data_IF_765086149442
#
_entry.id   IF_765086149442
#
_cell.length_a   1.000
_cell.length_b   1.000
_cell.length_c   1.000
_cell.angle_alpha   90.00
_cell.angle_beta   90.00
_cell.angle_gamma   90.00
#
_symmetry.space_group_name_H-M   'P 1'
#
loop_
_entity.id
_entity.type
_entity.pdbx_description
1 polymer ?
#
# COMPACT_ATOMS: atom_id res chain seq x y z
N UNK A 1 -13.85 -30.86 -2.44
CA UNK A 1 -14.28 -29.80 -3.19
C UNK A 1 -15.01 -28.75 -2.38
N UNK A 2 -14.38 -27.17 -2.24
CA UNK A 2 -15.50 -26.79 -0.75
C UNK A 2 -15.34 -25.59 -1.61
N UNK A 3 -16.47 -24.60 -1.68
CA UNK A 3 -17.16 -23.72 -2.49
C UNK A 3 -16.60 -22.43 -1.19
N UNK A 4 -15.74 -21.79 -1.59
CA UNK A 4 -15.11 -20.42 -1.00
C UNK A 4 -15.73 -18.83 -1.50
N UNK A 5 -16.52 -17.95 -0.83
CA UNK A 5 -16.48 -16.96 -1.15
C UNK A 5 -15.73 -16.18 -0.85
N UNK A 6 -14.81 -15.00 -1.88
CA UNK A 6 -13.83 -14.26 -0.97
C UNK A 6 -14.59 -13.24 -2.33
N UNK A 7 -14.10 -11.63 -1.77
CA UNK A 7 -14.94 -10.86 -2.55
C UNK A 7 -16.18 -10.99 -3.27
N UNK A 8 -17.16 -10.97 -3.01
CA UNK A 8 -18.21 -11.53 -4.13
C UNK A 8 -17.99 -12.90 -5.07
N UNK A 9 -16.70 -13.03 -5.05
CA UNK A 9 -16.39 -13.89 -6.79
C UNK A 9 -16.63 -15.58 -5.75
N UNK A 10 -16.71 -15.91 -6.16
CA UNK A 10 -16.94 -18.25 -5.98
C UNK A 10 -15.95 -18.30 -6.57
N UNK A 11 -14.77 -19.01 -5.69
CA UNK A 11 -13.59 -20.20 -5.68
C UNK A 11 -14.16 -21.42 -5.52
N UNK A 12 -14.05 -22.56 -6.31
CA UNK A 12 -13.95 -23.77 -6.34
C UNK A 12 -13.04 -24.50 -5.67
N UNK A 13 -12.12 -24.41 -4.61
CA UNK A 13 -10.84 -25.68 -4.75
C UNK A 13 -11.24 -27.08 -4.41
N UNK A 14 -10.22 -27.62 -5.24
CA UNK A 14 -10.49 -29.20 -5.06
C UNK A 14 -9.16 -29.44 -4.93
N UNK A 15 -8.77 -30.24 -4.21
CA UNK A 15 -7.42 -30.73 -4.00
C UNK A 15 -6.90 -32.19 -4.38
N UNK A 16 -6.28 -31.78 -5.39
CA UNK A 16 -6.21 -33.30 -6.55
C UNK A 16 -4.66 -33.86 -6.26
N UNK A 17 -5.03 -34.75 -4.94
CA UNK A 17 -3.46 -35.51 -4.28
C UNK A 17 -2.52 -34.54 -3.56
N UNK A 18 -1.60 -33.85 -4.01
CA UNK A 18 -0.59 -32.92 -3.22
C UNK A 18 -0.44 -31.77 -4.07
N UNK A 19 -1.81 -31.26 -4.55
CA UNK A 19 -1.54 -29.75 -5.61
C UNK A 19 -3.43 -29.67 -4.68
N UNK A 20 -3.55 -28.41 -4.90
CA UNK A 20 -4.42 -27.21 -4.06
C UNK A 20 -4.60 -26.58 -5.72
N UNK A 21 -5.48 -27.18 -6.39
CA UNK A 21 -6.14 -26.41 -7.85
C UNK A 21 -7.36 -25.49 -7.36
N UNK A 22 -6.87 -24.03 -7.53
CA UNK A 22 -8.49 -23.06 -7.59
C UNK A 22 -9.10 -22.82 -8.74
N UNK A 23 -9.97 -22.60 -8.48
CA UNK A 23 -10.90 -22.32 -9.80
C UNK A 23 -11.66 -20.96 -9.70
N UNK A 24 -11.44 -19.80 -10.34
CA UNK A 24 -12.28 -18.98 -10.10
C UNK A 24 -13.27 -18.85 -11.35
N UNK A 25 -14.75 -18.24 -11.07
CA UNK A 25 -15.63 -18.22 -12.29
C UNK A 25 -15.49 -16.99 -12.90
N UNK A 26 -14.69 -16.42 -13.12
CA UNK A 26 -14.13 -15.21 -13.84
C UNK A 26 -14.15 -15.52 -14.82
N UNK A 27 -14.34 -15.20 -16.11
CA UNK A 27 -14.23 -15.85 -17.67
C UNK A 27 -12.85 -16.41 -17.46
N UNK A 28 -11.58 -16.36 -16.92
CA UNK A 28 -10.20 -16.83 -17.25
C UNK A 28 -9.94 -18.22 -16.47
N UNK A 29 -9.54 -18.83 -17.18
CA UNK A 29 -9.70 -20.37 -16.64
C UNK A 29 -7.62 -20.10 -16.13
N UNK A 30 -6.97 -19.82 -15.07
CA UNK A 30 -5.92 -19.97 -14.56
C UNK A 30 -6.34 -21.17 -13.92
N UNK A 31 -4.72 -22.00 -14.09
CA UNK A 31 -4.36 -22.89 -12.52
C UNK A 31 -3.68 -22.46 -11.47
N UNK A 32 -3.97 -22.13 -10.45
CA UNK A 32 -2.51 -22.32 -9.55
C UNK A 32 -2.48 -23.22 -8.75
N UNK A 33 -1.50 -23.96 -9.13
CA UNK A 33 -0.57 -25.35 -8.41
C UNK A 33 0.13 -24.96 -7.33
N UNK A 34 -0.48 -24.71 -6.07
CA UNK A 34 0.49 -24.80 -4.90
C UNK A 34 0.54 -26.21 -4.49
N UNK A 35 2.24 -26.57 -4.18
CA UNK A 35 2.29 -27.47 -3.81
C UNK A 35 1.95 -28.18 -2.94
N UNK A 36 1.51 -28.67 -1.90
CA UNK A 36 1.44 -28.92 -0.63
C UNK A 36 2.47 -30.04 0.54
N UNK A 37 3.15 -30.96 -0.62
CA UNK A 37 3.81 -31.70 0.27
C UNK A 37 5.37 -30.82 0.51
N UNK A 38 5.34 -30.58 2.00
CA UNK A 38 6.69 -30.05 2.25
C UNK A 38 7.26 -31.49 2.81
N UNK A 39 8.71 -31.12 2.93
CA UNK A 39 9.22 -31.80 3.54
C UNK A 39 9.57 -31.40 4.91
N UNK A 40 9.51 -32.14 6.25
CA UNK A 40 9.86 -32.11 7.02
C UNK A 40 10.86 -32.66 8.18
N UNK A 41 11.92 -31.65 9.12
CA UNK A 41 13.15 -32.20 9.42
C UNK A 41 12.34 -32.87 11.03
N UNK A 42 13.07 -34.25 11.34
CA UNK A 42 12.86 -34.99 12.43
C UNK A 42 12.95 -34.64 13.53
N UNK A 43 14.10 -33.78 13.32
CA UNK A 43 15.12 -33.32 14.70
C UNK A 43 14.40 -31.76 14.91
N UNK A 44 13.79 -30.57 14.20
CA UNK A 44 13.62 -29.73 14.63
C UNK A 44 12.40 -29.13 14.54
N UNK A 45 11.56 -30.00 13.52
CA UNK A 45 10.17 -29.61 12.90
C UNK A 45 10.01 -28.60 12.07
N UNK A 46 11.15 -28.23 11.12
CA UNK A 46 11.48 -27.27 10.16
C UNK A 46 10.92 -28.07 8.61
N UNK A 47 9.90 -27.42 7.80
CA UNK A 47 9.75 -27.89 6.47
C UNK A 47 10.05 -27.06 5.67
N UNK A 48 10.09 -27.67 4.76
CA UNK A 48 11.26 -27.57 3.02
C UNK A 48 10.45 -28.14 2.01
N UNK A 49 10.47 -26.50 0.71
CA UNK A 49 9.54 -27.18 0.03
C UNK A 49 10.31 -28.23 -0.94
N UNK A 50 11.49 -28.57 -0.62
CA UNK A 50 12.29 -29.53 -1.36
C UNK A 50 13.02 -30.65 -0.57
N UNK A 51 13.00 -32.10 -1.05
CA UNK A 51 13.82 -33.21 0.12
C UNK A 51 15.52 -32.73 -0.33
N UNK A 52 15.83 -31.90 -1.16
CA UNK A 52 17.25 -31.62 -1.38
C UNK A 52 17.33 -30.23 -0.39
N UNK A 53 16.73 -29.37 0.57
CA UNK A 53 16.29 -28.36 1.75
C UNK A 53 16.45 -29.08 2.42
N UNK A 54 15.77 -29.90 2.78
CA UNK A 54 15.41 -30.96 3.98
C UNK A 54 16.78 -31.49 4.60
N UNK A 55 17.56 -32.15 3.32
CA UNK A 55 18.78 -33.38 3.24
C UNK A 55 19.97 -32.22 3.30
N UNK A 56 19.82 -30.88 3.14
CA UNK A 56 20.84 -29.67 3.60
C UNK A 56 21.02 -29.68 4.66
N UNK A 57 19.65 -29.01 5.21
CA UNK A 57 19.37 -28.57 6.42
C UNK A 57 20.00 -29.65 7.35
N UNK A 58 19.87 -31.06 7.25
CA UNK A 58 19.70 -32.33 8.17
C UNK A 58 21.57 -32.53 8.49
N UNK A 59 22.17 -32.04 7.25
CA UNK A 59 23.51 -31.94 6.71
C UNK A 59 24.19 -31.40 7.59
N UNK A 60 23.74 -29.95 7.76
CA UNK A 60 24.66 -28.34 8.25
C UNK A 60 23.96 -28.59 10.01
N UNK A 61 23.07 -29.09 10.52
CA UNK A 61 22.10 -28.21 11.62
C UNK A 61 22.09 -29.68 12.78
N UNK A 62 22.08 -30.90 11.57
CA UNK A 62 22.01 -32.32 13.10
C UNK A 62 22.81 -33.25 12.92
N UNK A 63 23.94 -32.97 11.64
CA UNK A 63 25.42 -33.72 11.35
C UNK A 63 26.18 -33.51 13.24
N UNK A 64 26.61 -34.48 14.01
CA UNK A 64 27.33 -35.01 14.85
C UNK A 64 28.31 -35.65 14.79
N UNK A 65 29.09 -34.74 13.84
CA UNK A 65 30.80 -34.97 13.24
C UNK A 65 31.14 -34.22 13.66
N UNK A 66 32.19 -34.27 14.94
CA UNK A 66 33.15 -33.10 15.24
C UNK A 66 34.87 -33.00 13.86
N UNK A 67 35.10 -32.04 14.23
CA UNK A 67 35.54 -31.30 12.75
C UNK A 67 37.18 -32.18 12.56
N UNK A 68 37.06 -32.80 11.49
CA UNK A 68 38.37 -33.42 10.64
C UNK A 68 38.71 -32.51 9.74
N UNK A 69 40.30 -31.87 10.10
CA UNK A 69 40.68 -31.07 9.96
C UNK A 69 41.64 -31.43 7.94
N UNK A 70 41.75 -30.24 7.32
CA UNK A 70 42.31 -29.82 5.95
C UNK A 70 41.45 -30.73 4.79
N UNK A 71 41.56 -29.98 4.00
CA UNK A 71 42.01 -29.05 2.82
C UNK A 71 41.24 -27.88 2.74
N UNK A 72 41.56 -26.72 2.27
CA UNK A 72 41.55 -25.55 1.56
C UNK A 72 40.37 -26.05 0.04
N UNK A 73 39.23 -24.94 0.08
CA UNK A 73 38.45 -24.93 -0.88
C UNK A 73 37.50 -23.76 -0.35
N UNK A 74 37.72 -22.59 -0.98
CA UNK A 74 37.42 -21.44 -0.89
C UNK A 74 36.06 -22.01 -1.82
N UNK A 75 34.61 -21.94 -0.29
CA UNK A 75 33.15 -22.15 -0.59
C UNK A 75 32.41 -21.49 0.20
N UNK A 76 32.31 -20.40 0.15
CA UNK A 76 31.21 -19.40 0.37
C UNK A 76 29.74 -19.70 0.04
N UNK A 77 29.36 -20.55 1.24
CA UNK A 77 27.81 -20.81 1.36
C UNK A 77 27.29 -19.38 2.11
N UNK A 78 26.86 -18.65 0.96
CA UNK A 78 26.56 -17.44 1.25
C UNK A 78 24.46 -18.10 1.93
N UNK A 79 24.98 -18.36 3.35
CA UNK A 79 23.40 -18.34 3.92
C UNK A 79 22.86 -17.21 3.15
N UNK A 80 21.25 -17.61 2.33
CA UNK A 80 20.47 -16.80 1.05
C UNK A 80 19.51 -15.80 2.45
N UNK A 81 19.97 -14.86 2.72
CA UNK A 81 20.10 -14.17 3.49
C UNK A 81 19.38 -12.68 2.46
N UNK A 82 18.28 -12.56 1.82
CA UNK A 82 18.10 -11.81 0.75
C UNK A 82 18.23 -9.89 1.12
N UNK A 83 19.38 -9.66 1.41
CA UNK A 83 20.42 -8.92 1.66
C UNK A 83 21.48 -8.61 0.30
N UNK A 84 20.36 -7.71 -0.65
CA UNK A 84 20.73 -7.51 -2.11
C UNK A 84 22.45 -6.32 -2.49
N UNK A 85 23.06 -7.19 -2.10
CA UNK A 85 24.50 -6.79 -2.81
C UNK A 85 25.21 -5.81 -2.04
N UNK A 86 26.64 -5.66 -2.30
CA UNK A 86 27.32 -4.51 -1.93
C UNK A 86 27.83 -3.27 -2.59
N UNK A 87 26.98 -2.53 -2.27
CA UNK A 87 27.70 -1.09 -2.88
C UNK A 87 28.88 0.13 -1.99
N UNK A 88 29.42 0.28 -2.46
CA UNK A 88 30.71 1.20 -1.51
C UNK A 88 30.16 2.20 -0.52
N UNK A 89 29.94 2.28 0.89
CA UNK A 89 29.39 3.27 1.80
C UNK A 89 30.71 3.97 1.94
N UNK A 90 30.05 5.38 2.80
CA UNK A 90 30.91 6.17 3.43
C UNK A 90 31.85 5.08 4.89
N UNK A 91 32.86 5.75 5.10
CA UNK A 91 33.61 4.87 6.16
C UNK A 91 32.91 5.72 7.45
N UNK A 92 33.33 5.54 8.34
CA UNK A 92 32.59 5.29 9.99
C UNK A 92 33.15 7.09 10.38
N UNK A 93 34.43 6.97 9.81
CA UNK A 93 34.72 8.34 10.51
C UNK A 93 34.07 9.63 9.72
N UNK A 94 33.57 9.22 8.23
CA UNK A 94 33.01 10.42 7.74
C UNK A 94 31.12 10.46 8.06
N UNK A 95 30.49 9.79 9.03
CA UNK A 95 29.22 9.22 8.99
C UNK A 95 29.50 9.79 10.85
N UNK A 96 30.66 9.58 11.91
CA UNK A 96 30.74 10.26 12.82
C UNK A 96 30.86 11.84 12.27
N UNK A 97 31.44 12.17 11.37
CA UNK A 97 31.94 13.85 11.44
C UNK A 97 31.04 14.35 10.71
N UNK A 98 29.94 13.69 10.29
CA UNK A 98 28.46 14.33 9.65
C UNK A 98 27.68 14.80 11.43
N UNK A 99 26.84 15.60 10.82
CA UNK A 99 25.15 15.84 11.79
C UNK A 99 24.59 14.99 12.11
N UNK A 100 24.60 13.55 11.33
CA UNK A 100 23.72 12.95 11.04
C UNK A 100 23.78 12.12 12.16
N UNK A 101 22.15 11.65 12.83
CA UNK A 101 22.45 11.53 13.98
C UNK A 101 22.36 9.77 14.10
N UNK A 102 23.81 8.89 13.97
CA UNK A 102 24.58 7.95 14.15
C UNK A 102 23.77 6.76 15.62
N UNK A 103 23.43 5.97 15.39
CA UNK A 103 23.19 4.88 16.54
C UNK A 103 23.49 3.59 16.17
N UNK A 104 23.45 2.43 17.43
CA UNK A 104 24.11 0.95 17.49
C UNK A 104 23.46 0.18 17.58
N UNK A 105 23.03 -1.09 16.95
CA UNK A 105 22.55 -1.83 17.42
C UNK A 105 23.51 -3.25 17.78
N UNK A 106 22.57 -4.19 18.41
CA UNK A 106 23.42 -5.83 18.07
C UNK A 106 22.30 -6.75 17.66
N UNK A 107 22.56 -6.64 16.15
CA UNK A 107 21.76 -7.97 15.61
C UNK A 107 23.15 -7.92 14.47
N UNK A 108 23.54 -9.50 14.37
CA UNK A 108 24.21 -9.79 13.35
C UNK A 108 25.84 -8.60 13.46
N UNK A 109 26.11 -8.20 14.44
CA UNK A 109 26.96 -7.01 14.10
C UNK A 109 26.45 -6.09 14.94
N UNK A 110 26.87 -4.92 14.67
CA UNK A 110 26.64 -3.16 14.70
C UNK A 110 25.78 -2.65 13.39
N UNK A 111 24.23 -3.01 13.54
CA UNK A 111 23.71 -1.65 12.97
C UNK A 111 23.67 -0.53 12.97
N UNK A 112 23.40 0.59 11.74
CA UNK A 112 23.80 2.19 12.20
C UNK A 112 22.55 2.62 11.10
N UNK A 113 21.80 3.81 11.35
CA UNK A 113 21.16 4.20 10.83
C UNK A 113 21.37 5.74 10.14
N UNK A 114 21.44 6.32 9.45
CA UNK A 114 21.14 7.83 9.15
C UNK A 114 20.54 8.51 7.94
N UNK A 115 20.40 9.62 7.98
CA UNK A 115 19.55 10.34 6.46
C UNK A 115 20.77 10.90 5.90
N UNK A 116 20.11 10.11 4.16
CA UNK A 116 21.19 11.08 2.92
C UNK A 116 19.33 11.56 2.43
N UNK A 117 19.80 12.90 2.16
CA UNK A 117 18.52 13.85 1.75
C UNK A 117 17.33 13.57 2.78
N UNK A 118 16.23 13.34 1.89
CA UNK A 118 14.61 12.59 2.47
C UNK A 118 14.73 10.73 2.89
N UNK A 119 15.98 10.00 2.34
CA UNK A 119 16.08 8.68 2.48
C UNK A 119 16.59 8.55 4.05
N UNK A 120 16.11 7.42 4.88
CA UNK A 120 16.60 6.64 5.55
C UNK A 120 17.45 5.91 5.13
N UNK A 121 18.85 5.62 5.64
CA UNK A 121 19.66 4.27 5.18
C UNK A 121 20.24 3.74 6.43
N UNK A 122 20.15 2.30 5.92
CA UNK A 122 20.57 1.77 7.02
C UNK A 122 21.46 0.48 6.62
N UNK A 123 22.17 0.97 7.52
CA UNK A 123 23.87 -0.17 7.11
C UNK A 123 24.31 -1.10 8.27
N UNK A 124 24.39 -2.26 8.02
CA UNK A 124 24.77 -3.41 9.05
C UNK A 124 26.47 -3.23 8.71
N UNK A 125 27.10 -3.87 10.04
CA UNK A 125 28.43 -4.18 10.28
C UNK A 125 28.21 -5.09 10.69
N UNK A 126 28.81 -6.05 9.98
CA UNK A 126 29.29 -7.63 11.09
C UNK A 126 30.61 -7.29 12.64
N UNK A 127 30.43 -7.94 13.54
CA UNK A 127 31.14 -8.41 14.95
C UNK A 127 32.70 -7.86 14.53
N UNK A 128 32.58 -8.01 13.56
CA UNK A 128 34.64 -7.56 12.87
C UNK A 128 35.52 -6.01 12.58
N UNK A 129 36.08 -5.74 13.65
CA UNK A 129 36.54 -4.13 13.13
C UNK A 129 36.98 -4.11 11.77
N UNK A 130 37.05 -4.57 10.84
CA UNK A 130 37.39 -4.91 9.76
C UNK A 130 36.14 -5.13 8.67
N UNK A 131 35.31 -5.64 9.15
CA UNK A 131 34.07 -6.08 7.75
C UNK A 131 33.84 -4.78 7.20
N UNK A 132 33.55 -4.80 6.03
CA UNK A 132 32.92 -3.87 5.44
C UNK A 132 31.54 -3.91 5.52
N UNK A 133 30.97 -2.29 5.61
CA UNK A 133 29.69 -1.88 5.92
C UNK A 133 29.07 -2.37 4.66
N UNK A 134 27.68 -3.11 4.99
CA UNK A 134 26.81 -3.44 3.68
C UNK A 134 25.69 -2.75 3.97
N UNK A 135 25.55 -1.65 3.05
CA UNK A 135 24.16 -1.07 2.87
C UNK A 135 23.11 -2.15 2.62
N UNK A 136 22.16 -2.16 3.92
CA UNK A 136 20.96 -2.95 4.06
C UNK A 136 19.99 -2.29 2.95
N UNK A 137 19.99 -2.88 1.71
CA UNK A 137 19.11 -2.72 0.07
C UNK A 137 18.30 -3.47 0.53
N UNK A 138 16.94 -2.61 0.33
CA UNK A 138 15.85 -3.61 0.38
C UNK A 138 15.67 -4.60 -0.71
N UNK A 139 15.28 -5.63 -0.40
CA UNK A 139 15.31 -6.21 -1.54
C UNK A 139 14.01 -5.91 -2.45
N UNK A 140 14.15 -6.39 -3.81
CA UNK A 140 13.14 -5.30 -4.62
C UNK A 140 11.95 -6.00 -4.15
N UNK A 141 10.44 -5.48 -3.92
CA UNK A 141 9.53 -6.08 -3.32
C UNK A 141 8.37 -5.54 -4.26
N UNK A 142 7.56 -6.74 -4.61
CA UNK A 142 6.43 -6.44 -5.62
C UNK A 142 5.21 -6.62 -4.96
N UNK A 143 4.78 -6.76 -3.75
CA UNK A 143 4.23 -7.28 -2.94
C UNK A 143 4.34 -6.59 -1.47
N UNK A 144 3.30 -6.10 -0.51
CA UNK A 144 3.61 -5.68 1.38
C UNK A 144 1.86 -5.85 1.41
N UNK A 145 2.05 -6.12 2.70
CA UNK A 145 0.80 -6.07 3.74
C UNK A 145 0.38 -4.64 4.64
N UNK A 146 -1.10 -3.96 4.47
CA UNK A 146 -1.14 -3.44 5.93
C UNK A 146 -0.61 -3.90 6.70
N UNK A 147 -0.06 -2.97 7.91
CA UNK A 147 0.87 -3.20 9.03
C UNK A 147 1.28 -3.28 9.14
N UNK A 148 2.24 -3.98 8.04
CA UNK A 148 3.52 -4.75 7.59
C UNK A 148 4.61 -3.28 8.26
N UNK A 149 5.65 -2.98 8.53
CA UNK A 149 7.13 -2.70 9.34
C UNK A 149 7.67 -2.75 8.19
N UNK A 150 8.50 -1.38 7.30
CA UNK A 150 9.88 -1.46 6.32
C UNK A 150 10.58 -0.80 7.14
N UNK A 151 11.99 -0.72 7.37
CA UNK A 151 13.31 -0.29 7.44
C UNK A 151 13.17 0.75 6.46
N UNK A 152 13.21 0.04 5.02
CA UNK A 152 13.47 1.24 3.86
C UNK A 152 12.58 0.93 3.03
N UNK A 153 11.91 2.50 2.00
CA UNK A 153 11.11 1.87 0.79
C UNK A 153 11.83 1.64 0.34
N UNK A 154 11.46 -0.46 -0.56
CA UNK A 154 11.83 -0.76 -1.69
C UNK A 154 12.60 0.15 -3.22
N UNK A 155 14.22 -0.25 -3.77
CA UNK A 155 13.80 0.33 -4.68
C UNK A 155 13.21 0.53 -5.76
N UNK A 156 12.42 -0.65 -6.02
CA UNK A 156 11.72 -0.59 -7.17
C UNK A 156 10.35 -0.10 -7.14
N UNK A 157 10.23 0.77 -5.74
CA UNK A 157 8.60 1.18 -5.47
C UNK A 157 9.12 2.95 -6.75
N UNK A 158 7.87 3.37 -6.98
CA UNK A 158 7.93 4.95 -7.49
C UNK A 158 6.98 5.79 -6.59
N UNK A 159 7.47 6.71 -5.91
CA UNK A 159 7.04 7.60 -5.21
C UNK A 159 6.40 8.37 -5.95
N UNK A 160 5.23 8.59 -5.36
CA UNK A 160 3.96 9.54 -6.24
C UNK A 160 3.69 10.62 -5.88
N UNK A 161 3.59 10.76 -4.05
CA UNK A 161 3.09 11.80 -3.20
C UNK A 161 4.41 12.12 -2.04
N UNK A 162 4.29 12.54 -1.21
CA UNK A 162 4.21 13.17 0.13
C UNK A 162 3.61 13.89 0.74
N UNK A 163 2.90 13.50 1.84
CA UNK A 163 1.86 14.22 2.38
C UNK A 163 2.07 14.48 3.69
N UNK A 164 1.93 15.72 4.10
CA UNK A 164 2.35 16.25 5.96
C UNK A 164 1.36 15.62 6.80
N UNK A 165 1.15 15.16 7.51
CA UNK A 165 -0.10 14.53 8.44
C UNK A 165 0.17 15.57 9.24
N UNK A 166 -0.91 15.52 10.17
CA UNK A 166 -0.76 16.04 11.35
C UNK A 166 0.09 15.79 12.68
N UNK A 167 0.18 16.76 13.69
CA UNK A 167 1.55 16.63 14.73
C UNK A 167 2.56 15.68 14.24
N UNK A 168 3.00 16.66 13.48
CA UNK A 168 4.27 16.06 12.32
C UNK A 168 4.66 15.26 11.77
N UNK A 169 3.69 13.98 12.09
CA UNK A 169 3.25 12.84 11.14
C UNK A 169 3.57 13.12 9.45
N UNK A 170 4.19 12.02 8.74
CA UNK A 170 5.04 12.36 7.43
C UNK A 170 3.96 11.11 6.64
N UNK A 171 3.95 11.03 4.90
CA UNK A 171 3.31 10.19 4.75
C UNK A 171 3.76 10.21 3.39
N UNK A 172 4.14 8.85 3.15
CA UNK A 172 4.66 8.77 1.17
C UNK A 172 3.39 7.99 0.58
N UNK A 173 3.15 8.24 -0.59
CA UNK A 173 2.37 7.27 -1.65
C UNK A 173 3.49 6.98 -2.22
N UNK A 174 3.25 5.23 -2.85
CA UNK A 174 4.30 5.02 -3.66
C UNK A 174 3.62 3.80 -4.46
N UNK A 175 3.99 3.85 -6.13
CA UNK A 175 3.51 2.56 -6.91
C UNK A 175 4.54 1.90 -6.60
N UNK A 176 4.04 0.42 -6.55
CA UNK A 176 4.79 -1.00 -7.18
C UNK A 176 4.68 -1.29 -8.15
N UNK A 177 5.32 -1.22 -9.38
CA UNK A 177 5.03 -1.08 -10.67
C UNK A 177 4.71 -2.46 -11.58
N UNK A 178 5.02 -3.44 -11.05
CA UNK A 178 4.77 -4.74 -11.41
C UNK A 178 3.55 -5.20 -10.78
N UNK A 179 2.76 -4.84 -10.22
CA UNK A 179 1.43 -4.83 -9.92
C UNK A 179 0.89 -3.86 -9.54
N UNK A 180 1.19 -2.57 -10.15
CA UNK A 180 0.32 -1.37 -10.11
C UNK A 180 -0.88 -1.29 -8.90
N UNK A 181 0.19 -1.31 -7.74
CA UNK A 181 -0.67 -1.31 -6.77
C UNK A 181 -0.04 0.07 -5.88
N UNK A 182 -0.83 0.89 -5.07
CA UNK A 182 -0.44 1.72 -4.53
C UNK A 182 -0.48 1.53 -3.57
N UNK A 183 0.43 2.32 -1.95
CA UNK A 183 1.02 2.29 -1.02
C UNK A 183 1.21 3.11 -0.24
N UNK A 184 -0.05 3.42 0.62
CA UNK A 184 0.48 4.81 1.90
C UNK A 184 1.30 3.79 2.94
N UNK A 185 2.37 4.22 3.31
CA UNK A 185 3.65 4.84 3.77
C UNK A 185 3.38 5.73 5.17
N UNK A 186 3.60 5.63 6.46
CA UNK A 186 3.97 6.42 7.79
C UNK A 186 5.50 6.44 7.21
N UNK A 187 6.24 7.82 7.14
CA UNK A 187 7.47 8.02 6.91
C UNK A 187 7.56 8.42 8.63
N UNK A 188 8.83 8.17 9.09
CA UNK A 188 9.23 7.57 10.06
C UNK A 188 9.41 9.38 10.65
N UNK A 189 9.55 9.82 11.84
CA UNK A 189 10.05 10.71 12.42
C UNK A 189 11.21 10.69 13.68
N UNK A 190 12.16 11.01 13.46
CA UNK A 190 13.26 11.19 14.25
C UNK A 190 13.32 11.12 15.65
N UNK A 191 12.49 10.85 16.27
CA UNK A 191 12.52 11.55 17.96
C UNK A 191 12.50 10.49 18.51
N UNK A 192 12.66 9.09 18.16
CA UNK A 192 12.47 7.87 19.31
C UNK A 192 12.66 6.39 18.03
N UNK A 193 13.60 5.57 18.23
CA UNK A 193 13.68 4.50 17.70
C UNK A 193 12.45 3.67 17.42
N UNK A 194 11.30 3.24 18.14
CA UNK A 194 10.40 2.77 18.33
C UNK A 194 9.28 3.78 16.86
N UNK A 195 9.89 4.48 16.37
CA UNK A 195 9.10 5.79 15.21
C UNK A 195 10.05 5.53 13.86
N UNK A 196 11.22 4.57 14.19
CA UNK A 196 11.98 4.73 12.91
C UNK A 196 11.98 3.61 11.50
N UNK A 197 10.69 3.28 11.57
CA UNK A 197 10.09 2.22 10.47
C UNK A 197 9.22 2.96 9.86
N UNK A 198 9.02 2.58 8.40
CA UNK A 198 7.78 2.74 7.51
C UNK A 198 7.02 2.12 8.07
N UNK A 199 5.77 2.46 8.28
CA UNK A 199 4.26 1.38 8.50
C UNK A 199 3.81 1.60 7.35
N UNK A 200 3.10 0.53 6.94
CA UNK A 200 2.49 0.41 6.10
C UNK A 200 0.99 0.46 6.34
N UNK A 201 0.41 1.95 5.73
CA UNK A 201 -0.95 2.14 6.80
C UNK A 201 -2.12 1.28 5.73
N UNK A 202 -1.97 1.62 4.53
CA UNK A 202 -3.16 1.03 3.88
C UNK A 202 -1.85 0.43 2.06
N UNK A 203 -2.96 -0.35 1.56
CA UNK A 203 -1.91 -0.64 0.21
C UNK A 203 -3.86 -1.06 -0.71
N UNK A 204 -3.52 -0.28 -1.80
CA UNK A 204 -4.95 -0.73 -2.68
C UNK A 204 -4.30 0.35 -4.22
N UNK A 205 -5.60 1.27 -4.33
CA UNK A 205 -5.03 1.94 -5.33
C UNK A 205 -5.04 3.62 -5.19
N UNK A 206 -4.50 4.64 -5.91
CA UNK A 206 -4.70 6.10 -5.45
C UNK A 206 -5.79 6.44 -6.19
N UNK A 207 -6.41 7.11 -4.89
CA UNK A 207 -7.61 7.78 -5.15
C UNK A 207 -7.78 9.27 -5.23
N UNK A 208 -8.15 9.66 -5.79
CA UNK A 208 -8.53 10.94 -5.66
C UNK A 208 -9.74 11.54 -5.43
N UNK A 209 -10.57 12.43 -4.82
CA UNK A 209 -11.93 12.22 -4.38
C UNK A 209 -11.94 13.16 -4.06
N UNK A 210 -13.77 14.15 -4.40
CA UNK A 210 -14.04 15.40 -4.20
C UNK A 210 -14.15 15.31 -2.53
N UNK A 211 -13.89 16.43 -1.56
CA UNK A 211 -13.83 16.48 -0.66
C UNK A 211 -13.68 18.31 -0.04
N UNK A 212 -15.66 18.57 -0.98
CA UNK A 212 -15.22 20.60 -0.40
C UNK A 212 -16.85 20.12 -0.22
N UNK A 213 -17.73 21.19 -0.15
CA UNK A 213 -19.03 21.42 -0.17
C UNK A 213 -19.83 22.30 -1.05
N UNK A 214 -21.00 22.24 -1.51
CA UNK A 214 -21.60 23.47 -1.94
C UNK A 214 -22.26 23.61 -0.56
N UNK A 215 -22.86 24.96 -1.11
CA UNK A 215 -23.62 25.78 0.51
C UNK A 215 -24.57 26.36 -0.13
N UNK A 216 -25.69 24.61 -0.14
CA UNK A 216 -26.86 24.86 -0.17
C UNK A 216 -27.80 25.60 0.66
N UNK A 217 -27.58 25.98 1.54
CA UNK A 217 -27.95 27.17 2.71
C UNK A 217 -27.72 28.44 1.99
N UNK A 218 -26.64 29.10 1.66
CA UNK A 218 -26.43 30.05 0.90
C UNK A 218 -27.72 29.98 -0.31
N UNK A 219 -27.39 29.29 -1.41
CA UNK A 219 -28.42 29.29 -2.50
C UNK A 219 -30.01 28.91 -2.20
N UNK A 220 -30.95 28.82 -1.31
CA UNK A 220 -31.82 29.11 -0.60
C UNK A 220 -32.28 30.63 -0.22
N UNK A 221 -31.21 31.57 0.15
CA UNK A 221 -31.09 32.82 0.92
C UNK A 221 -31.03 33.17 -0.58
N UNK A 222 -30.17 32.70 -1.72
CA UNK A 222 -29.71 33.97 -3.13
C UNK A 222 -30.96 33.69 -3.40
N UNK A 223 -31.88 32.68 -3.53
CA UNK A 223 -32.63 32.53 -4.56
C UNK A 223 -33.92 33.18 -4.35
N UNK A 224 -34.09 34.07 -2.65
CA UNK A 224 -35.19 34.91 -2.18
C UNK A 224 -34.89 36.15 -2.65
N UNK A 225 -33.43 36.55 -2.79
CA UNK A 225 -32.99 37.80 -2.70
C UNK A 225 -32.96 38.17 -4.28
N UNK A 226 -32.45 37.34 -5.18
CA UNK A 226 -33.03 37.19 -6.84
C UNK A 226 -34.00 37.59 -7.13
N UNK A 227 -34.97 37.31 -6.27
CA UNK A 227 -36.40 36.77 -6.79
C UNK A 227 -37.05 38.58 -6.92
N UNK A 228 -36.39 39.52 -5.90
CA UNK A 228 -36.89 41.09 -5.82
C UNK A 228 -36.32 41.57 -6.66
N UNK A 229 -35.35 41.27 -6.99
CA UNK A 229 -34.65 41.70 -8.82
C UNK A 229 -35.12 41.92 -9.91
N UNK A 230 -35.68 43.04 -10.41
CA UNK A 230 -36.51 42.88 -12.04
C UNK A 230 -35.69 42.39 -12.89
N UNK A 231 -34.24 43.40 -12.44
CA UNK A 231 -33.56 42.56 -13.81
C UNK A 231 -33.10 40.91 -14.03
N UNK A 232 -33.53 40.25 -12.97
CA UNK A 232 -33.18 39.07 -13.19
C UNK A 232 -34.65 38.28 -14.10
N UNK A 233 -34.60 37.29 -14.61
CA UNK A 233 -35.47 36.84 -15.60
C UNK A 233 -36.34 35.51 -14.40
N UNK A 234 -37.57 35.69 -14.52
CA UNK A 234 -38.14 34.31 -13.45
C UNK A 234 -38.03 32.69 -13.79
N UNK A 235 -37.15 32.67 -15.55
CA UNK A 235 -36.76 31.57 -15.76
C UNK A 235 -35.30 31.17 -14.54
N UNK A 236 -34.40 31.97 -14.37
CA UNK A 236 -33.37 32.08 -14.45
C UNK A 236 -33.81 31.86 -12.40
N UNK A 237 -34.57 32.00 -12.07
CA UNK A 237 -34.90 31.89 -10.75
C UNK A 237 -35.75 30.65 -10.43
N UNK A 238 -36.59 30.38 -11.35
CA UNK A 238 -37.13 28.60 -11.31
C UNK A 238 -35.89 27.50 -12.04
N UNK A 239 -35.28 28.06 -12.18
CA UNK A 239 -33.39 27.17 -12.97
C UNK A 239 -32.66 26.84 -11.37
N UNK A 240 -32.84 27.78 -10.52
CA UNK A 240 -32.02 27.63 -9.17
C UNK A 240 -33.03 27.13 -8.40
N UNK A 241 -34.11 27.41 -8.44
CA UNK A 241 -35.14 26.54 -7.48
C UNK A 241 -34.76 24.96 -7.90
N UNK A 242 -34.71 24.62 -9.08
CA UNK A 242 -34.66 23.28 -9.63
C UNK A 242 -33.24 22.48 -9.16
N UNK A 243 -32.36 23.46 -9.63
CA UNK A 243 -30.92 23.46 -8.88
C UNK A 243 -31.20 22.93 -7.03
N UNK A 244 -31.56 23.23 -6.60
CA UNK A 244 -31.43 23.06 -5.06
C UNK A 244 -32.65 22.01 -4.99
N UNK A 245 -33.72 22.07 -5.60
CA UNK A 245 -34.65 20.82 -5.48
C UNK A 245 -34.38 19.07 -5.28
N UNK A 246 -33.37 19.41 -6.48
CA UNK A 246 -32.23 18.62 -6.52
C UNK A 246 -30.67 18.10 -6.16
N UNK A 247 -30.63 19.02 -5.42
CA UNK A 247 -29.37 19.59 -4.75
C UNK A 247 -27.98 17.96 -4.36
N UNK A 248 -29.12 16.87 -3.58
CA UNK A 248 -28.28 15.83 -3.67
C UNK A 248 -27.65 14.76 -4.92
N UNK A 249 -28.59 14.83 -5.74
CA UNK A 249 -28.52 14.28 -6.93
C UNK A 249 -27.28 15.44 -7.92
N UNK A 250 -27.38 16.18 -7.71
CA UNK A 250 -26.20 17.32 -8.29
C UNK A 250 -25.30 17.33 -7.58
N UNK A 251 -25.06 17.46 -6.41
CA UNK A 251 -24.09 16.94 -5.64
C UNK A 251 -22.99 15.56 -5.86
N UNK A 252 -24.02 14.81 -5.79
CA UNK A 252 -23.27 13.49 -6.37
C UNK A 252 -22.66 13.20 -8.08
N UNK A 253 -23.72 13.75 -9.26
CA UNK A 253 -22.88 13.86 -10.16
C UNK A 253 -22.07 15.10 -10.14
N UNK A 254 -21.94 16.19 -9.25
CA UNK A 254 -20.42 16.99 -9.54
C UNK A 254 -19.28 16.48 -8.64
N UNK A 255 -19.58 15.42 -7.79
CA UNK A 255 -18.91 14.98 -6.98
C UNK A 255 -18.09 13.48 -7.98
N UNK A 256 -18.80 12.95 -8.73
CA UNK A 256 -18.64 12.19 -9.32
C UNK A 256 -17.65 12.50 -10.88
N UNK A 257 -17.76 13.76 -11.41
CA UNK A 257 -17.30 14.76 -12.27
C UNK A 257 -16.34 15.27 -12.11
N UNK A 258 -15.82 15.72 -10.83
CA UNK A 258 -14.66 16.11 -10.19
C UNK A 258 -13.79 15.16 -9.68
N UNK A 259 -14.00 13.97 -9.48
CA UNK A 259 -13.47 12.93 -9.67
C UNK A 259 -12.61 12.30 -10.85
N UNK A 260 -13.63 12.15 -11.39
CA UNK A 260 -12.95 11.87 -13.01
C UNK A 260 -11.90 12.42 -13.81
N UNK A 261 -11.60 13.95 -13.34
CA UNK A 261 -10.80 14.68 -13.34
C UNK A 261 -9.88 15.30 -12.65
N UNK A 262 -9.98 15.03 -11.24
CA UNK A 262 -9.29 15.32 -10.23
C UNK A 262 -7.80 14.68 -10.31
N UNK A 263 -7.17 13.54 -10.70
CA UNK A 263 -6.11 12.57 -10.72
C UNK A 263 -5.61 12.98 -11.73
N UNK A 264 -6.40 13.58 -13.02
CA UNK A 264 -5.30 14.35 -13.79
C UNK A 264 -4.45 15.62 -13.24
N UNK A 265 -5.58 16.20 -13.24
CA UNK A 265 -5.47 17.88 -12.38
C UNK A 265 -4.45 17.66 -11.65
N UNK A 266 -4.44 17.14 -10.94
CA UNK A 266 -3.12 16.27 -9.81
C UNK A 266 -1.81 15.79 -10.23
N UNK A 267 -1.51 15.14 -10.84
CA UNK A 267 -0.48 14.49 -11.22
C UNK A 267 -0.14 14.97 -12.55
N UNK A 268 -1.37 14.57 -13.64
CA UNK A 268 -1.14 15.21 -14.95
C UNK A 268 -0.30 16.47 -15.70
N UNK A 269 -0.12 17.34 -14.86
CA UNK A 269 0.58 18.52 -14.65
C UNK A 269 2.24 18.15 -14.65
N UNK A 270 2.60 17.30 -14.18
CA UNK A 270 4.12 16.81 -13.63
C UNK A 270 4.71 16.31 -14.89
N UNK A 271 5.22 17.33 -15.55
CA UNK A 271 5.80 16.67 -16.91
C UNK A 271 7.35 15.84 -16.78
N UNK A 272 7.57 15.84 -15.45
CA UNK A 272 8.62 15.45 -14.69
C UNK A 272 8.76 14.25 -14.34
N UNK A 273 7.50 13.10 -13.94
CA UNK A 273 7.52 12.78 -12.59
C UNK A 273 8.12 12.62 -11.78
N UNK A 274 8.16 14.04 -11.47
CA UNK A 274 8.67 13.62 -9.90
C UNK A 274 7.50 14.13 -8.94
N UNK A 275 7.64 12.97 -7.79
CA UNK A 275 6.78 13.69 -6.39
C UNK A 275 6.24 14.58 -6.13
N UNK A 276 4.65 14.35 -5.80
CA UNK A 276 4.12 15.73 -5.43
C UNK A 276 4.19 15.82 -3.99
N UNK A 277 4.19 17.02 -3.28
CA UNK A 277 4.64 17.43 -1.64
C UNK A 277 2.96 18.41 -1.69
N UNK A 278 2.27 17.45 -0.88
CA UNK A 278 1.09 18.40 -0.02
C UNK A 278 1.03 18.75 1.42
N UNK A 279 0.58 19.43 1.95
CA UNK A 279 0.55 20.23 2.94
C UNK A 279 -0.32 19.68 4.26
N UNK A 280 -0.84 18.67 3.11
CA UNK A 280 -2.26 17.90 3.70
C UNK A 280 -2.90 16.87 3.36
N UNK A 281 -4.10 16.26 3.75
CA UNK A 281 -4.43 15.08 2.82
C UNK A 281 -5.74 16.02 1.69
N UNK A 282 -5.91 17.10 1.46
CA UNK A 282 -6.62 17.76 0.70
C UNK A 282 -5.69 19.30 0.21
N UNK A 283 -6.27 19.58 -1.26
CA UNK A 283 -6.06 20.87 -1.95
C UNK A 283 -7.25 20.85 -2.81
N UNK A 284 -6.42 22.24 -3.62
CA UNK A 284 -7.33 22.85 -4.72
C UNK A 284 -6.11 22.19 -6.01
N UNK A 285 -6.09 21.52 -6.73
CA UNK A 285 -5.65 21.06 -7.99
C UNK A 285 -5.50 22.00 -9.46
N UNK A 286 -6.75 22.72 -9.20
CA UNK A 286 -7.11 23.58 -10.53
C UNK A 286 -6.46 24.62 -10.88
N UNK A 287 -5.69 24.73 -11.97
CA UNK A 287 -4.98 25.45 -12.54
C UNK A 287 -5.70 26.87 -12.90
N UNK A 288 -7.04 26.66 -13.82
CA UNK A 288 -7.96 27.18 -13.83
C UNK A 288 -9.30 27.06 -13.06
N UNK A 289 -10.48 27.96 -13.02
CA UNK A 289 -11.68 27.41 -12.58
C UNK A 289 -11.84 26.38 -13.30
N UNK A 290 -12.35 25.50 -12.07
CA UNK A 290 -13.32 23.91 -12.74
C UNK A 290 -14.32 24.70 -13.60
N UNK A 291 -14.57 23.64 -14.82
CA UNK A 291 -15.91 24.23 -15.87
C UNK A 291 -16.70 23.76 -15.54
N UNK A 292 -18.10 24.45 -14.40
CA UNK A 292 -19.05 23.75 -13.58
C UNK A 292 -19.93 24.63 -15.08
N UNK A 293 -19.63 25.18 -15.68
CA UNK A 293 -20.84 25.40 -16.53
C UNK A 293 -21.65 24.75 -17.44
N UNK A 294 -20.76 23.53 -17.68
CA UNK A 294 -20.87 22.58 -18.78
C UNK A 294 -22.29 21.33 -17.93
N UNK A 295 -21.48 21.26 -16.54
CA UNK A 295 -21.97 20.28 -15.75
C UNK A 295 -23.38 21.21 -15.39
N UNK A 296 -23.49 22.03 -14.82
CA UNK A 296 -25.01 22.79 -14.54
C UNK A 296 -25.92 22.87 -15.14
N UNK A 297 -25.52 23.06 -16.91
CA UNK A 297 -26.75 23.54 -17.88
C UNK A 297 -26.95 22.10 -18.19
N UNK A 298 -26.04 20.69 -18.00
CA UNK A 298 -26.52 19.24 -18.73
C UNK A 298 -27.38 19.50 -18.06
N UNK A 299 -27.11 19.20 -16.55
CA UNK A 299 -28.17 18.82 -15.66
C UNK A 299 -29.32 19.68 -15.14
N UNK A 300 -29.82 21.07 -15.52
CA UNK A 300 -31.11 21.87 -15.75
C UNK A 300 -31.39 21.83 -16.91
N UNK A 301 -31.13 21.38 -17.71
CA UNK A 301 -31.08 21.80 -19.20
C UNK A 301 -31.92 22.73 -19.62
N UNK A 302 -31.49 23.70 -19.44
CA UNK A 302 -32.06 25.48 -19.74
C UNK A 302 -30.99 25.68 -20.56
N UNK A 303 -31.80 26.69 -21.35
CA UNK A 303 -31.16 27.99 -22.56
C UNK A 303 -29.89 28.08 -22.21
N UNK A 304 -29.03 28.53 -22.92
CA UNK A 304 -27.16 29.77 -22.50
C UNK A 304 -27.69 30.81 -21.58
N UNK A 305 -28.47 31.65 -22.34
CA UNK A 305 -28.93 32.93 -21.69
C UNK A 305 -29.28 32.78 -20.13
N UNK A 306 -30.25 31.51 -19.54
CA UNK A 306 -30.72 31.29 -18.31
C UNK A 306 -29.36 30.71 -17.72
N UNK A 307 -28.94 29.79 -18.11
CA UNK A 307 -27.73 29.55 -17.98
C UNK A 307 -26.37 30.66 -17.76
N UNK A 308 -25.86 31.74 -18.31
CA UNK A 308 -25.32 32.34 -17.73
C UNK A 308 -25.67 33.09 -16.61
N UNK A 309 -27.51 33.55 -16.76
CA UNK A 309 -27.78 34.24 -15.39
C UNK A 309 -27.83 33.46 -14.20
N UNK A 310 -27.98 31.91 -14.46
CA UNK A 310 -27.81 31.07 -13.09
C UNK A 310 -26.28 31.14 -12.42
N UNK A 311 -25.33 31.18 -13.76
CA UNK A 311 -23.81 30.78 -13.35
C UNK A 311 -23.41 32.49 -12.68
N UNK A 312 -24.05 33.50 -12.98
CA UNK A 312 -23.61 34.45 -12.41
C UNK A 312 -24.09 34.40 -10.95
N UNK A 313 -25.24 34.72 -10.71
CA UNK A 313 -25.49 34.42 -9.08
C UNK A 313 -24.69 33.67 -8.54
N UNK A 314 -24.99 32.20 -9.27
CA UNK A 314 -23.92 30.99 -8.31
C UNK A 314 -22.67 31.46 -7.84
N UNK A 315 -21.63 32.09 -8.92
CA UNK A 315 -20.47 32.65 -9.09
C UNK A 315 -20.22 33.56 -8.09
N UNK A 316 -20.90 34.67 -7.71
CA UNK A 316 -21.11 35.80 -7.02
C UNK A 316 -21.47 35.66 -5.66
N UNK A 317 -22.22 34.43 -5.32
CA UNK A 317 -22.69 34.42 -3.97
C UNK A 317 -21.79 32.98 -3.60
N UNK A 318 -21.15 32.21 -4.31
CA UNK A 318 -19.72 31.67 -3.95
C UNK A 318 -21.00 30.04 -3.24
N UNK A 319 -21.96 29.92 -4.24
CA UNK A 319 -22.46 28.59 -3.47
C UNK A 319 -21.83 27.32 -4.12
N UNK A 320 -21.52 27.64 -5.31
CA UNK A 320 -20.60 26.42 -6.26
C UNK A 320 -18.98 26.48 -5.81
N UNK A 321 -18.02 25.99 -5.15
CA UNK A 321 -16.59 26.21 -5.30
C UNK A 321 -16.05 26.42 -6.37
N UNK A 322 -15.68 27.62 -6.71
CA UNK A 322 -15.01 27.82 -8.40
C UNK A 322 -13.61 27.08 -8.12
N UNK A 323 -12.88 26.33 -7.14
CA UNK A 323 -12.10 25.50 -7.17
C UNK A 323 -12.22 24.85 -6.34
N UNK A 324 -13.15 23.37 -6.32
CA UNK A 324 -13.01 22.19 -5.30
C UNK A 324 -11.75 21.49 -5.18
N UNK A 325 -11.82 21.57 -3.85
CA UNK A 325 -10.90 21.15 -2.91
C UNK A 325 -10.92 19.58 -3.24
N UNK A 326 -9.85 18.37 -3.35
CA UNK A 326 -9.83 17.51 -3.56
C UNK A 326 -8.95 16.34 -2.53
N UNK A 327 -9.54 15.45 -2.11
CA UNK A 327 -8.74 14.44 -0.90
C UNK A 327 -7.52 13.18 -2.41
N UNK A 328 -6.76 13.24 -1.76
CA UNK A 328 -5.51 12.16 -2.18
C UNK A 328 -5.38 10.80 -1.00
N UNK A 329 -5.67 9.95 -1.32
CA UNK A 329 -5.59 8.34 -0.70
C UNK A 329 -5.28 7.44 -1.19
N UNK A 330 -5.14 6.48 -0.33
CA UNK A 330 -5.32 5.27 -1.13
C UNK A 330 -6.40 4.51 -0.99
N UNK A 331 -7.32 3.65 -1.64
CA UNK A 331 -8.60 2.90 -1.34
C UNK A 331 -8.12 1.16 -1.23
N UNK A 332 -8.58 0.95 0.28
CA UNK A 332 -7.90 -0.49 0.13
C UNK A 332 -9.07 -1.44 -0.57
N UNK A 333 -10.39 -0.88 -0.86
CA UNK A 333 -11.82 -1.37 -0.95
C UNK A 333 -11.69 -1.85 -2.62
N UNK A 334 -10.34 -1.77 -3.03
CA UNK A 334 -10.42 -2.10 -4.58
C UNK A 334 -9.28 -3.79 -4.40
N UNK A 335 -10.22 -4.13 -5.01
CA UNK A 335 -9.26 -5.72 -5.26
C UNK A 335 -7.98 -6.11 -5.95
N UNK A 336 -7.16 -6.15 -5.00
CA UNK A 336 -5.90 -6.91 -5.12
C UNK A 336 -5.74 -7.88 -6.72
N UNK A 337 -4.12 -7.61 -7.25
CA UNK A 337 -4.38 -8.49 -8.23
C UNK A 337 -3.94 -10.09 -7.55
N UNK A 338 -4.37 -10.79 -8.19
CA UNK A 338 -4.29 -12.84 -7.31
C UNK A 338 -3.07 -13.08 -7.38
N UNK A 339 -3.22 -13.71 -5.82
CA UNK A 339 -2.11 -13.93 -4.90
C UNK A 339 -1.30 -13.14 -4.20
N UNK A 340 -1.29 -11.44 -4.90
CA UNK A 340 -0.33 -10.51 -4.18
C UNK A 340 -0.33 -10.54 -2.72
N UNK A 341 -1.51 -11.19 -1.64
CA UNK A 341 -1.17 -11.36 -0.25
C UNK A 341 -0.39 -12.67 0.10
N UNK A 342 -0.43 -13.50 -0.74
CA UNK A 342 0.53 -14.68 -0.51
C UNK A 342 1.85 -14.38 -0.81
N UNK A 343 2.28 -13.61 -1.89
CA UNK A 343 3.46 -12.96 -2.55
C UNK A 343 4.24 -11.90 -1.43
N UNK A 344 2.90 -10.85 -1.22
CA UNK A 344 3.77 -10.06 0.30
C UNK A 344 4.06 -11.07 1.34
N UNK A 345 3.45 -12.38 2.25
CA UNK A 345 4.13 -12.74 3.07
C UNK A 345 5.68 -13.46 2.82
N UNK A 346 5.57 -13.94 1.64
CA UNK A 346 6.67 -14.93 1.24
C UNK A 346 7.93 -13.84 0.75
N UNK A 347 7.23 -12.57 0.01
CA UNK A 347 8.42 -11.72 -0.10
C UNK A 347 9.15 -11.13 1.44
N UNK A 348 8.60 -11.15 2.61
CA UNK A 348 8.52 -11.14 3.92
C UNK A 348 9.66 -11.92 4.14
N UNK A 349 9.61 -12.94 3.96
CA UNK A 349 10.93 -14.11 4.33
C UNK A 349 9.91 -15.33 5.11
N UNK A 350 8.60 -15.09 4.83
CA UNK A 350 8.08 -16.43 5.38
C UNK A 350 7.72 -17.73 4.31
N UNK A 351 7.85 -18.85 4.43
CA UNK A 351 7.56 -19.70 3.84
C UNK A 351 5.83 -19.66 2.94
N UNK A 352 6.13 -20.47 1.71
CA UNK A 352 4.63 -20.45 1.17
C UNK A 352 3.77 -21.30 2.23
N UNK A 353 3.47 -21.98 2.87
CA UNK A 353 2.97 -22.71 3.96
C UNK A 353 2.25 -22.12 5.31
N UNK A 354 3.52 -20.92 5.72
CA UNK A 354 3.27 -20.00 6.78
C UNK A 354 2.37 -19.01 6.28
N UNK A 355 2.79 -18.65 4.83
CA UNK A 355 1.92 -17.72 4.14
C UNK A 355 0.02 -18.12 4.13
N UNK A 356 0.00 -19.18 3.61
CA UNK A 356 -1.19 -19.81 3.59
C UNK A 356 -1.70 -20.30 4.88
N UNK A 357 -1.14 -20.44 5.69
CA UNK A 357 -2.12 -20.83 7.00
C UNK A 357 -2.43 -19.21 7.22
N UNK A 358 -1.76 -18.34 7.38
CA UNK A 358 -1.92 -17.24 7.93
C UNK A 358 -3.06 -16.33 7.15
N UNK A 359 -3.04 -16.19 5.99
CA UNK A 359 -4.40 -15.96 5.00
C UNK A 359 -5.27 -16.51 5.59
N UNK A 360 -5.79 -17.99 5.29
CA UNK A 360 -6.24 -18.76 5.87
C UNK A 360 -7.18 -18.37 7.00
N UNK A 361 -6.14 -17.64 8.52
CA UNK A 361 -6.51 -17.73 10.16
C UNK A 361 -6.92 -16.83 10.25
N UNK A 362 -5.88 -15.64 9.77
CA UNK A 362 -5.72 -14.15 10.35
C UNK A 362 -6.32 -13.08 9.17
N UNK A 363 -5.86 -13.18 8.14
CA UNK A 363 -5.70 -12.12 7.08
C UNK A 363 -7.62 -12.07 6.38
N UNK A 364 -7.93 -13.40 6.33
CA UNK A 364 -8.82 -13.34 6.10
C UNK A 364 -10.12 -13.95 6.59
N UNK A 365 -10.17 -14.07 8.23
CA UNK A 365 -10.82 -14.59 9.06
C UNK A 365 -11.46 -16.06 8.44
N UNK A 366 -11.21 -16.92 7.43
CA UNK A 366 -12.14 -17.44 6.90
C UNK A 366 -12.43 -18.80 7.66
N UNK A 367 -11.78 -19.47 8.94
CA UNK A 367 -11.66 -20.03 9.56
C UNK A 367 -10.53 -19.85 10.38
N UNK A 368 -11.10 -20.42 12.03
CA UNK A 368 -10.25 -20.15 12.97
C UNK A 368 -9.08 -21.57 12.70
N UNK A 369 -8.08 -21.42 13.35
CA UNK A 369 -6.80 -22.17 13.17
C UNK A 369 -7.02 -23.46 13.25
N UNK A 370 -7.71 -24.10 14.80
CA UNK A 370 -8.42 -25.20 14.43
C UNK A 370 -9.21 -26.12 13.28
N UNK A 371 -10.05 -25.08 12.98
CA UNK A 371 -11.11 -25.83 11.83
C UNK A 371 -9.69 -25.82 10.63
N UNK A 372 -8.74 -25.04 10.40
CA UNK A 372 -8.01 -24.99 9.56
C UNK A 372 -6.90 -26.15 9.18
N UNK A 373 -6.60 -26.40 10.91
CA UNK A 373 -5.52 -27.85 11.05
C UNK A 373 -6.40 -29.36 10.59
N UNK A 374 -7.50 -29.29 11.14
CA UNK A 374 -8.11 -30.23 10.74
C UNK A 374 -8.24 -30.52 8.91
N UNK A 375 -8.59 -29.44 8.54
CA UNK A 375 -8.56 -29.53 7.16
C UNK A 375 -7.17 -29.99 5.95
N UNK A 376 -6.24 -29.14 6.63
CA UNK A 376 -4.53 -29.19 6.30
C UNK A 376 -4.17 -30.59 6.72
N UNK A 377 -4.87 -31.72 8.20
CA UNK A 377 -4.16 -32.75 7.99
C UNK A 377 -3.24 -32.55 9.21
N UNK A 378 -3.25 -31.34 9.63
CA UNK A 378 -1.94 -30.89 10.86
C UNK A 378 -2.72 -30.51 11.96
N UNK A 379 -1.44 -30.60 12.87
CA UNK A 379 -2.19 -30.20 14.58
C UNK A 379 -2.39 -28.69 14.43
N UNK A 380 -2.93 -28.52 15.36
CA UNK A 380 -3.58 -26.93 15.56
C UNK A 380 -2.42 -25.89 15.97
N UNK A 381 -1.66 -26.85 17.07
CA UNK A 381 -0.44 -26.38 16.91
C UNK A 381 0.94 -25.86 15.77
N UNK A 382 1.12 -26.52 15.02
CA UNK A 382 1.58 -26.77 13.73
C UNK A 382 1.09 -25.24 12.93
N UNK A 383 -0.36 -25.28 12.95
CA UNK A 383 -0.77 -24.09 12.14
C UNK A 383 -0.17 -22.46 12.90
N UNK A 384 -0.69 -22.77 14.54
CA UNK A 384 0.06 -21.24 15.50
C UNK A 384 1.45 -21.14 14.97
N UNK A 385 1.78 -21.76 14.91
CA UNK A 385 3.55 -22.01 14.98
C UNK A 385 3.75 -20.73 13.72
N UNK A 386 3.57 -21.32 12.63
CA UNK A 386 3.20 -21.23 11.33
C UNK A 386 2.67 -19.75 11.21
N UNK A 387 1.39 -19.60 11.50
CA UNK A 387 0.96 -18.10 11.60
C UNK A 387 1.69 -17.01 12.61
N UNK A 388 2.30 -17.40 14.11
CA UNK A 388 3.61 -16.49 14.41
C UNK A 388 4.79 -16.29 13.76
N UNK A 389 5.56 -17.22 12.99
CA UNK A 389 6.19 -17.21 12.19
C UNK A 389 6.13 -16.24 10.60
N UNK A 390 4.71 -16.21 10.31
CA UNK A 390 4.41 -14.99 9.34
C UNK A 390 4.56 -13.65 10.01
N UNK A 391 3.85 -13.73 11.56
CA UNK A 391 3.75 -12.58 11.58
C UNK A 391 5.15 -11.54 12.37
N UNK A 392 5.64 -12.48 12.86
CA UNK A 392 7.17 -12.15 12.87
C UNK A 392 8.30 -11.64 11.86
N UNK A 393 7.83 -12.23 10.61
CA UNK A 393 8.18 -11.88 9.64
C UNK A 393 7.49 -10.69 9.08
N UNK A 394 6.51 -10.02 9.49
CA UNK A 394 5.86 -8.98 8.46
C UNK A 394 6.14 -7.89 9.76
N UNK A 395 6.53 -8.25 10.77
CA UNK A 395 7.03 -6.89 11.92
C UNK A 395 8.45 -6.94 11.81
N UNK A 396 9.26 -7.63 10.97
CA UNK A 396 10.52 -7.35 11.56
C UNK A 396 11.06 -6.51 10.39
#
# INVERSE_FOLDING_TARGET
MSELKIGGSKITVELNGNTIEAKANTGNKQWVSVITETHECDGCGDEFDTEHGLATHEGLTHSNDGPSSTDESDGHTAEVVADGGTEEIRDLRDVRNSDDEVRRYSADGHLYAYREGDEHVIVARGDEPRMRWTKRVPAERGAVLEGEQLWTIPDNWEKRATIKGEAEARYGIYNIPETDVDVLATIPNNNYLVDAWYGIENVGQLEVTYDDRIEWDKLEQTIENVKEIDEVGDDVVDALKSLHRRKDHFERKFAEDINLHAQEAVFGGSLTHEPISLEGWTLDPWLDTADNDYLIGRFLDVEDETLDGVMTELKEARIIPPYPEVRVDVDSDVSMPDGYEIRAICEAGASGAEAVDYIMTEQFDAMNQTEWADIRGKTPSAISKNVGNAEDELLK
#
